data_IF_869614973578
#
_entry.id   IF_869614973578
#
_cell.length_a   1.000
_cell.length_b   1.000
_cell.length_c   1.000
_cell.angle_alpha   90.00
_cell.angle_beta   90.00
_cell.angle_gamma   90.00
#
_symmetry.space_group_name_H-M   'P 1'
#
loop_
_entity.id
_entity.type
_entity.pdbx_description
1 polymer ?
#
# COMPACT_ATOMS: atom_id res chain seq x y z
N UNK A 1 11.94 -12.12 10.29
CA UNK A 1 11.81 -12.80 8.47
C UNK A 1 10.76 -12.69 7.71
N UNK A 2 9.63 -13.44 8.02
CA UNK A 2 8.10 -13.04 7.17
C UNK A 2 7.73 -12.00 6.66
N UNK A 3 8.01 -11.08 7.28
CA UNK A 3 8.07 -9.72 6.62
C UNK A 3 8.97 -9.50 5.43
N UNK A 4 10.02 -9.52 5.22
CA UNK A 4 10.75 -9.41 4.59
C UNK A 4 10.38 -10.61 3.01
N UNK A 5 9.88 -11.44 3.27
CA UNK A 5 9.57 -12.31 2.24
C UNK A 5 8.35 -11.72 1.67
N UNK A 6 7.25 -11.58 2.54
CA UNK A 6 5.61 -11.11 2.33
C UNK A 6 6.05 -9.66 1.46
N UNK A 7 6.75 -8.91 1.53
CA UNK A 7 7.65 -7.71 1.01
C UNK A 7 8.27 -7.21 -0.18
N UNK A 8 8.93 -8.73 -0.44
CA UNK A 8 9.28 -8.63 -1.58
C UNK A 8 8.11 -9.48 -2.75
N UNK A 9 7.91 -10.34 -2.51
CA UNK A 9 6.36 -10.83 -3.59
C UNK A 9 5.45 -9.78 -3.37
N UNK A 10 5.17 -9.12 -2.76
CA UNK A 10 4.12 -7.84 -3.08
C UNK A 10 5.02 -6.59 -3.90
N UNK A 11 5.81 -6.68 -3.89
CA UNK A 11 7.38 -5.74 -4.86
C UNK A 11 6.56 -6.33 -6.91
N UNK A 12 7.02 -7.83 -6.45
CA UNK A 12 6.61 -8.51 -8.00
C UNK A 12 5.69 -8.86 -8.48
N UNK A 13 4.25 -8.69 -7.49
CA UNK A 13 2.93 -8.88 -8.11
C UNK A 13 2.45 -7.87 -7.94
N UNK A 14 1.27 -7.16 -9.33
CA UNK A 14 0.51 -6.51 -8.61
C UNK A 14 -0.64 -6.89 -8.10
N UNK A 15 -0.57 -6.04 -6.74
CA UNK A 15 -1.48 -6.53 -5.51
C UNK A 15 -3.18 -6.55 -6.29
N UNK A 16 -4.08 -7.35 -6.55
CA UNK A 16 -5.26 -6.73 -6.56
C UNK A 16 -6.07 -5.74 -5.90
N UNK A 17 -6.56 -4.79 -6.29
CA UNK A 17 -7.64 -4.04 -5.81
C UNK A 17 -8.71 -4.02 -4.22
N UNK A 18 -9.10 -5.26 -4.71
CA UNK A 18 -10.09 -5.80 -3.77
C UNK A 18 -9.28 -6.28 -2.89
N UNK A 19 -8.14 -6.56 -2.87
CA UNK A 19 -7.53 -7.10 -1.80
C UNK A 19 -6.95 -5.76 -0.93
N UNK A 20 -6.28 -4.77 -1.69
CA UNK A 20 -6.00 -3.53 -1.12
C UNK A 20 -7.16 -2.70 -0.29
N UNK A 21 -8.20 -2.95 -0.77
CA UNK A 21 -9.52 -2.08 -0.28
C UNK A 21 -9.78 -2.93 1.11
N UNK A 22 -9.80 -4.28 0.82
CA UNK A 22 -9.74 -5.17 2.39
C UNK A 22 -9.08 -4.15 3.29
N UNK A 23 -7.33 -4.42 2.81
CA UNK A 23 -6.74 -3.96 3.56
C UNK A 23 -6.93 -2.79 4.62
N UNK A 24 -6.94 -1.88 3.28
CA UNK A 24 -7.28 -0.26 3.80
C UNK A 24 -8.48 -0.47 4.97
N UNK A 25 -9.52 -1.06 4.58
CA UNK A 25 -10.74 -1.10 5.21
C UNK A 25 -10.68 -1.75 6.67
N UNK A 26 -9.52 -2.60 6.63
CA UNK A 26 -8.78 -3.10 8.04
C UNK A 26 -8.54 -2.29 9.18
N UNK A 27 -7.48 -1.20 8.26
CA UNK A 27 -6.77 -0.20 9.09
C UNK A 27 -7.51 1.08 9.49
N UNK A 28 -8.43 1.24 8.35
CA UNK A 28 -9.44 2.15 9.04
C UNK A 28 -10.07 2.19 9.95
N UNK A 29 -10.48 0.61 10.02
CA UNK A 29 -11.59 -0.18 11.13
C UNK A 29 -10.75 0.20 13.05
N UNK A 30 -9.46 -0.38 12.59
CA UNK A 30 -8.60 -0.07 13.28
C UNK A 30 -8.90 1.54 14.09
N UNK A 31 -8.45 1.78 13.08
CA UNK A 31 -7.97 3.49 13.12
C UNK A 31 -9.01 4.01 13.91
N UNK A 32 -10.13 4.38 13.65
CA UNK A 32 -11.31 4.32 14.06
C UNK A 32 -12.73 4.08 14.85
N UNK A 33 -12.77 2.91 15.49
CA UNK A 33 -13.00 1.99 16.13
C UNK A 33 -12.62 1.12 16.63
N UNK A 34 -11.42 0.66 16.58
CA UNK A 34 -10.40 0.03 17.81
C UNK A 34 -11.05 -1.99 17.33
N UNK A 35 -11.75 -1.90 16.13
CA UNK A 35 -12.29 -3.35 16.01
C UNK A 35 -11.60 -3.75 15.02
N UNK A 36 -11.22 -5.22 15.08
CA UNK A 36 -10.42 -6.49 13.99
C UNK A 36 -11.33 -6.15 12.36
N UNK A 37 -12.71 -6.26 12.65
CA UNK A 37 -13.47 -5.55 11.33
C UNK A 37 -13.53 -4.83 10.55
N UNK A 38 -14.65 -4.86 9.28
CA UNK A 38 -14.64 -3.77 8.60
C UNK A 38 -15.32 -3.24 8.98
N UNK A 39 -15.49 -1.67 9.37
CA UNK A 39 -16.55 -0.86 9.88
C UNK A 39 -17.05 0.09 9.08
N UNK A 40 -17.99 0.80 8.75
CA UNK A 40 -18.35 2.03 8.19
C UNK A 40 -18.41 3.48 8.80
N UNK A 41 -17.78 3.16 9.88
CA UNK A 41 -17.58 4.52 10.74
C UNK A 41 -16.11 4.84 10.09
N UNK A 42 -15.90 5.96 9.38
CA UNK A 42 -14.76 6.27 9.16
C UNK A 42 -15.10 7.70 8.89
N UNK A 43 -14.41 8.73 9.89
CA UNK A 43 -14.86 10.43 9.48
C UNK A 43 -13.89 11.01 8.67
N UNK A 44 -12.80 10.45 8.21
CA UNK A 44 -11.85 11.20 6.65
C UNK A 44 -12.20 10.56 5.84
N UNK A 45 -12.14 10.86 4.67
CA UNK A 45 -12.08 10.02 3.22
C UNK A 45 -10.32 9.63 3.55
N UNK A 46 -9.88 8.23 2.84
CA UNK A 46 -8.72 7.39 3.37
C UNK A 46 -7.30 8.03 2.48
N UNK A 47 -8.21 8.89 0.89
CA UNK A 47 -7.03 8.94 0.04
C UNK A 47 -6.19 10.45 1.09
N UNK A 48 -7.61 11.05 2.28
CA UNK A 48 -6.67 12.74 2.45
C UNK A 48 -5.58 11.74 4.06
N UNK A 49 -6.15 10.91 4.30
CA UNK A 49 -4.92 9.89 5.34
C UNK A 49 -4.03 9.50 4.92
N UNK A 50 -3.47 9.03 3.43
CA UNK A 50 -2.56 8.93 2.50
C UNK A 50 -2.03 10.05 1.94
N UNK A 51 -2.39 11.39 2.19
CA UNK A 51 -1.69 12.47 2.01
C UNK A 51 -0.62 12.63 3.23
N UNK A 52 0.54 13.77 2.97
CA UNK A 52 1.73 14.07 3.28
C UNK A 52 1.43 14.63 4.77
N UNK A 53 2.34 14.52 5.79
CA UNK A 53 1.67 15.22 7.08
C UNK A 53 1.70 17.11 6.90
N UNK A 54 2.32 17.53 6.07
CA UNK A 54 2.33 18.82 5.43
C UNK A 54 0.97 19.40 4.57
N UNK A 55 0.43 18.17 4.35
CA UNK A 55 -1.36 18.43 3.16
C UNK A 55 -2.09 18.69 4.07
N UNK A 56 -2.01 18.26 5.71
CA UNK A 56 -2.90 17.68 6.43
C UNK A 56 -3.46 16.50 6.57
N UNK A 57 -2.68 15.33 6.01
CA UNK A 57 -2.87 14.18 6.07
C UNK A 57 -2.21 13.66 6.97
N UNK A 58 -2.07 12.04 7.30
CA UNK A 58 -1.74 11.08 8.02
C UNK A 58 0.05 10.78 7.83
N UNK A 59 0.36 10.43 6.56
CA UNK A 59 1.13 10.22 5.77
C UNK A 59 1.44 8.67 5.55
N UNK A 60 0.10 8.32 5.67
CA UNK A 60 -0.25 6.64 5.77
C UNK A 60 0.43 6.34 4.02
N UNK A 61 0.70 5.55 4.14
CA UNK A 61 1.14 4.83 2.37
C UNK A 61 0.16 4.50 1.46
N UNK A 62 0.12 4.82 0.86
CA UNK A 62 -1.41 4.36 -0.58
C UNK A 62 -0.92 2.92 -0.98
N UNK A 63 -1.37 1.86 -0.65
CA UNK A 63 -0.85 0.90 -0.63
C UNK A 63 -0.60 0.58 -2.60
N UNK A 64 -1.80 0.82 -3.31
CA UNK A 64 -2.13 0.86 -4.80
C UNK A 64 -0.92 2.37 -5.50
N UNK A 65 -0.31 3.14 -4.89
CA UNK A 65 0.65 3.44 -5.39
C UNK A 65 2.00 3.01 -5.40
N UNK A 66 2.07 2.86 -3.98
CA UNK A 66 3.64 1.64 -3.62
C UNK A 66 3.41 0.53 -4.79
N UNK A 67 2.90 0.04 -4.71
CA UNK A 67 2.36 -1.31 -5.35
C UNK A 67 2.88 -1.33 -7.02
N UNK A 68 2.18 -0.25 -7.22
CA UNK A 68 2.40 0.51 -8.90
C UNK A 68 3.90 0.61 -8.69
N UNK A 69 4.38 1.68 -7.89
CA UNK A 69 5.56 2.02 -8.20
C UNK A 69 7.08 1.06 -8.16
N UNK A 70 6.61 -0.07 -6.78
CA UNK A 70 7.42 -1.10 -6.54
C UNK A 70 7.82 -2.05 -7.36
N UNK A 71 6.55 -2.26 -8.82
CA UNK A 71 6.52 -2.79 -10.16
C UNK A 71 6.95 -2.60 -11.01
N UNK A 72 6.91 -0.99 -11.19
CA UNK A 72 7.72 -0.36 -12.10
C UNK A 72 9.27 -0.02 -11.80
N UNK A 73 9.70 0.06 -10.83
CA UNK A 73 11.03 0.21 -9.94
C UNK A 73 11.46 -1.55 -10.31
N UNK A 74 11.14 -2.43 -10.44
CA UNK A 74 11.33 -4.01 -11.18
C UNK A 74 11.32 -4.26 -12.33
N UNK A 75 11.01 -3.63 -12.87
CA UNK A 75 10.68 -3.32 -14.38
C UNK A 75 12.24 -2.70 -14.76
N UNK A 76 12.03 -1.40 -14.80
CA UNK A 76 13.55 -0.48 -14.55
C UNK A 76 14.32 -1.29 -14.30
N UNK A 77 14.72 -2.25 -12.72
CA UNK A 77 16.10 -2.76 -12.71
C UNK A 77 16.15 -4.12 -13.40
N UNK A 78 15.38 -4.51 -13.78
CA UNK A 78 15.72 -5.93 -15.26
C UNK A 78 15.93 -5.28 -16.25
N UNK A 79 15.37 -4.31 -16.99
CA UNK A 79 15.74 -3.14 -17.98
C UNK A 79 17.35 -2.65 -18.32
N UNK A 80 17.28 -2.42 -16.96
CA UNK A 80 19.13 -1.76 -16.89
C UNK A 80 19.91 -3.17 -16.37
N UNK A 81 19.97 -4.37 -16.27
CA UNK A 81 20.84 -5.76 -15.91
C UNK A 81 20.61 -6.24 -17.74
N UNK A 82 20.27 -5.94 -18.20
CA UNK A 82 20.41 -6.52 -19.99
C UNK A 82 20.93 -5.60 -20.76
N UNK A 83 21.74 -4.77 -19.62
CA UNK A 83 22.96 -3.57 -20.45
C UNK A 83 24.68 -4.45 -20.05
N UNK A 84 24.31 -5.77 -19.64
CA UNK A 84 25.68 -6.52 -19.13
C UNK A 84 25.75 -7.72 -19.82
N UNK A 85 25.59 -7.95 -20.60
CA UNK A 85 25.96 -9.07 -21.56
C UNK A 85 26.22 -9.29 -22.68
#
# INVERSE_FOLDING_TARGET
MLFGVQSYWAQLFIIPAKIIKLIEGLCRSYLWSGVRYVTKKALVAWKRMCSPKSAGGMGLINMQVWNKAAVVKLCWDLANKEDKL
#
